data_IF_709031563856
#
_entry.id   IF_709031563856
#
_cell.length_a   1.000
_cell.length_b   1.000
_cell.length_c   1.000
_cell.angle_alpha   90.00
_cell.angle_beta   90.00
_cell.angle_gamma   90.00
#
_symmetry.space_group_name_H-M   'P 1'
#
loop_
_entity.id
_entity.type
_entity.pdbx_description
1 polymer ?
#
# COMPACT_ATOMS: atom_id res chain seq x y z
N UNK A 1 20.28 -0.81 -5.24
CA UNK A 1 20.39 -2.29 -4.41
C UNK A 1 19.29 -2.48 -3.25
N UNK A 2 19.37 -3.75 -2.59
CA UNK A 2 18.00 -3.95 -1.74
C UNK A 2 18.96 -4.24 -0.18
N UNK A 3 19.01 -3.39 0.88
CA UNK A 3 19.75 -3.41 1.70
C UNK A 3 19.43 -4.89 2.84
N UNK A 4 18.62 -5.25 2.25
CA UNK A 4 18.20 -6.50 3.51
C UNK A 4 18.45 -7.97 2.87
N UNK A 5 18.66 -7.86 1.89
CA UNK A 5 19.16 -9.01 0.80
C UNK A 5 20.50 -8.96 0.15
N UNK A 6 21.35 -7.48 0.35
CA UNK A 6 22.48 -7.32 -0.15
C UNK A 6 22.72 -7.87 -1.70
N UNK A 7 21.40 -7.33 -2.45
CA UNK A 7 21.58 -7.66 -4.10
C UNK A 7 21.08 -6.73 -4.86
N UNK A 8 21.66 -6.54 -5.89
CA UNK A 8 20.80 -5.49 -7.02
C UNK A 8 19.47 -5.88 -7.09
N UNK A 9 18.73 -5.00 -7.27
CA UNK A 9 17.31 -4.87 -8.09
C UNK A 9 17.31 -5.22 -9.30
N UNK A 10 16.99 -5.67 -9.78
CA UNK A 10 16.34 -5.54 -11.10
C UNK A 10 15.42 -4.87 -11.75
N UNK A 11 15.01 -4.08 -12.57
CA UNK A 11 13.88 -3.09 -12.60
C UNK A 11 12.63 -3.64 -12.20
N UNK A 12 12.19 -2.59 -11.98
CA UNK A 12 10.28 -3.54 -11.40
C UNK A 12 10.52 -4.20 -10.49
N UNK A 13 11.53 -4.75 -9.68
CA UNK A 13 11.81 -5.52 -8.71
C UNK A 13 11.47 -4.95 -7.05
N UNK A 14 10.70 -5.18 -6.32
CA UNK A 14 10.26 -4.95 -5.10
C UNK A 14 10.83 -5.67 -3.72
N UNK A 15 11.12 -5.31 -2.63
CA UNK A 15 10.98 -6.26 -1.63
C UNK A 15 10.13 -6.15 -0.98
N UNK A 16 9.49 -7.22 -1.08
CA UNK A 16 8.23 -7.87 0.11
C UNK A 16 8.93 -8.36 1.36
N UNK A 17 8.21 -7.36 2.22
CA UNK A 17 8.68 -7.72 4.10
C UNK A 17 7.77 -8.93 4.59
N UNK A 18 7.00 -9.47 3.88
CA UNK A 18 5.94 -10.90 4.34
C UNK A 18 6.48 -11.86 3.89
N UNK A 19 7.27 -11.65 2.17
CA UNK A 19 7.71 -13.00 1.94
C UNK A 19 9.04 -13.28 2.28
N UNK A 20 10.29 -11.91 2.81
CA UNK A 20 11.61 -11.34 2.67
C UNK A 20 12.01 -11.84 1.96
N UNK A 21 11.90 -11.02 0.81
CA UNK A 21 12.58 -11.58 -0.46
C UNK A 21 12.45 -10.26 -1.48
N UNK A 22 13.23 -10.22 -2.54
CA UNK A 22 12.75 -9.49 -3.78
C UNK A 22 11.80 -9.99 -4.45
N UNK A 23 10.65 -9.35 -5.24
CA UNK A 23 10.28 -9.98 -6.25
C UNK A 23 9.85 -9.37 -7.82
N UNK A 24 10.43 -10.23 -8.43
CA UNK A 24 10.77 -9.35 -9.92
C UNK A 24 9.63 -9.07 -10.69
N UNK A 25 9.27 -7.85 -11.18
CA UNK A 25 7.65 -7.22 -11.36
C UNK A 25 7.06 -7.26 -10.61
N UNK A 26 6.78 -6.86 -9.35
CA UNK A 26 5.98 -6.75 -8.11
C UNK A 26 5.28 -6.42 -8.11
N UNK A 27 3.78 -6.84 -8.43
CA UNK A 27 2.47 -6.02 -7.63
C UNK A 27 2.05 -5.94 -6.63
N UNK A 28 1.97 -7.12 -5.97
CA UNK A 28 1.38 -6.69 -4.56
C UNK A 28 1.73 -8.23 -3.76
N UNK A 29 1.59 -8.05 -2.36
CA UNK A 29 1.71 -9.52 -1.33
C UNK A 29 0.20 -9.61 -1.30
N UNK A 30 -0.43 -10.56 -1.49
CA UNK A 30 -1.80 -11.02 -1.77
C UNK A 30 -2.03 -12.35 -0.25
N UNK A 31 -2.69 -11.65 0.68
CA UNK A 31 -3.23 -12.72 1.97
C UNK A 31 -3.30 -13.52 1.22
N UNK A 32 -4.45 -13.52 0.45
CA UNK A 32 -5.15 -14.86 0.23
C UNK A 32 -4.80 -16.20 -0.21
N UNK A 33 -4.03 -16.00 -1.39
CA UNK A 33 -2.76 -16.63 -1.68
C UNK A 33 -1.53 -17.39 -0.69
N UNK A 34 -1.16 -15.91 0.60
CA UNK A 34 -0.26 -15.94 0.84
C UNK A 34 1.02 -16.01 0.29
N UNK A 35 1.23 -15.25 -0.51
CA UNK A 35 2.31 -15.32 -1.62
C UNK A 35 2.28 -13.94 -2.39
N UNK A 36 3.41 -13.57 -2.73
CA UNK A 36 3.54 -12.62 -3.86
C UNK A 36 2.75 -12.62 -5.28
N UNK A 37 2.00 -11.48 -5.63
CA UNK A 37 1.93 -11.72 -6.78
C UNK A 37 2.78 -10.71 -7.97
N UNK A 38 3.24 -11.12 -8.68
CA UNK A 38 4.76 -10.19 -9.94
C UNK A 38 4.63 -11.51 -10.89
N UNK A 39 5.67 -11.20 -11.76
CA UNK A 39 6.30 -11.29 -12.95
C UNK A 39 5.97 -12.95 -13.45
N UNK A 40 6.48 -14.00 -12.36
CA UNK A 40 6.52 -15.22 -12.40
C UNK A 40 5.20 -15.68 -12.33
N UNK A 41 4.41 -15.00 -11.53
CA UNK A 41 2.88 -15.64 -11.45
C UNK A 41 1.35 -14.84 -11.62
N UNK A 42 1.89 -14.18 -12.49
CA UNK A 42 1.10 -12.38 -12.46
C UNK A 42 -0.32 -13.22 -13.49
N UNK A 43 -0.08 -13.89 -15.07
CA UNK A 43 -1.48 -14.86 -15.47
C UNK A 43 -1.44 -16.04 -14.55
N UNK A 44 -1.14 -16.70 -13.85
CA UNK A 44 -1.91 -17.43 -12.78
C UNK A 44 -2.78 -16.84 -11.74
N UNK A 45 -2.50 -15.80 -11.12
CA UNK A 45 -3.56 -14.80 -10.49
C UNK A 45 -4.74 -14.88 -10.84
N UNK A 46 -4.36 -13.88 -12.59
CA UNK A 46 -5.68 -13.72 -13.35
C UNK A 46 -6.30 -14.96 -13.78
N UNK A 47 -6.13 -15.86 -13.64
CA UNK A 47 -7.01 -16.78 -14.36
C UNK A 47 -7.63 -17.44 -12.94
N UNK A 48 -6.60 -17.11 -11.72
CA UNK A 48 -7.16 -18.22 -10.58
C UNK A 48 -8.52 -16.73 -10.24
N UNK A 49 -8.27 -15.47 -10.44
CA UNK A 49 -9.90 -14.70 -10.25
C UNK A 49 -10.79 -15.42 -11.30
N UNK A 50 -10.48 -15.48 -12.60
CA UNK A 50 -11.72 -15.50 -13.84
C UNK A 50 -12.26 -16.70 -13.48
N UNK A 51 -11.28 -17.88 -12.95
CA UNK A 51 -12.04 -18.87 -12.78
C UNK A 51 -12.71 -19.05 -11.59
N UNK A 52 -12.36 -18.60 -10.60
CA UNK A 52 -13.09 -18.65 -8.57
C UNK A 52 -14.38 -18.06 -9.34
N UNK A 53 -14.82 -17.01 -9.77
CA UNK A 53 -15.83 -15.37 -10.48
C UNK A 53 -16.39 -16.75 -11.56
N UNK A 54 -16.10 -17.44 -12.42
CA UNK A 54 -16.80 -18.49 -13.22
C UNK A 54 -17.22 -19.47 -12.44
N UNK A 55 -16.75 -20.30 -11.62
CA UNK A 55 -17.02 -21.43 -10.60
C UNK A 55 -17.76 -20.72 -9.71
N UNK A 56 -17.92 -20.05 -8.91
CA UNK A 56 -18.78 -19.06 -8.28
C UNK A 56 -20.57 -18.75 -8.80
N UNK A 57 -20.02 -17.93 -10.25
CA UNK A 57 -21.05 -17.65 -10.67
C UNK A 57 -22.39 -19.10 -11.11
N UNK A 58 -21.37 -20.45 -11.40
CA UNK A 58 -22.03 -21.55 -11.88
C UNK A 58 -22.72 -21.51 -9.77
N UNK A 59 -21.88 -21.67 -9.22
CA UNK A 59 -22.40 -22.18 -7.89
C UNK A 59 -23.94 -21.09 -7.86
N UNK A 60 -24.03 -20.01 -7.74
CA UNK A 60 -25.31 -18.95 -7.75
C UNK A 60 -25.81 -19.62 -8.85
N UNK A 61 -25.73 -20.14 -9.57
CA UNK A 61 -27.21 -20.93 -11.14
C UNK A 61 -27.29 -21.96 -10.26
N UNK A 62 -26.47 -23.02 -9.91
CA UNK A 62 -27.28 -24.31 -9.51
C UNK A 62 -28.22 -24.15 -7.97
N UNK A 63 -27.46 -23.19 -7.37
CA UNK A 63 -28.30 -22.50 -5.95
C UNK A 63 -29.80 -21.87 -6.25
N UNK A 64 -29.99 -20.86 -7.47
CA UNK A 64 -31.07 -20.59 -7.85
C UNK A 64 -31.54 -21.40 -8.41
N UNK A 65 -31.52 -22.29 -9.52
CA UNK A 65 -32.05 -23.39 -9.62
C UNK A 65 -32.52 -24.23 -8.99
N UNK A 66 -31.87 -24.23 -7.85
CA UNK A 66 -32.16 -25.75 -6.54
C UNK A 66 -33.48 -24.91 -5.99
N UNK A 67 -33.85 -24.06 -5.53
CA UNK A 67 -33.72 -23.00 -4.81
C UNK A 67 -35.45 -22.62 -5.02
N UNK A 68 -35.41 -22.31 -6.83
CA UNK A 68 -36.89 -22.45 -7.29
C UNK A 68 -37.53 -23.82 -7.61
N UNK A 69 -36.78 -25.37 -7.83
CA UNK A 69 -37.50 -26.74 -7.55
C UNK A 69 -37.46 -26.86 -6.58
N UNK A 70 -37.29 -26.65 -5.04
CA UNK A 70 -37.85 -26.41 -3.80
C UNK A 70 -38.61 -25.66 -3.58
N UNK A 71 -38.91 -24.43 -3.73
CA UNK A 71 -39.96 -23.50 -3.66
C UNK A 71 -41.35 -24.00 -4.52
N UNK A 72 -41.52 -24.21 -5.85
CA UNK A 72 -42.70 -24.86 -6.56
C UNK A 72 -42.48 -26.38 -5.93
N UNK A 73 -42.22 -27.30 -5.43
CA UNK A 73 -41.95 -28.52 -5.22
C UNK A 73 -43.61 -29.05 -5.15
N UNK A 74 -44.46 -28.33 -4.54
CA UNK A 74 -45.92 -29.06 -4.23
C UNK A 74 -46.53 -28.25 -5.59
N UNK A 75 -46.62 -27.63 -6.30
CA UNK A 75 -46.53 -27.18 -7.39
C UNK A 75 -46.66 -28.14 -8.13
N UNK A 76 -45.22 -28.86 -8.53
CA UNK A 76 -45.08 -29.84 -9.72
C UNK A 76 -45.64 -31.01 -9.23
N UNK A 77 -45.85 -31.71 -7.55
CA UNK A 77 -46.27 -32.71 -7.33
C UNK A 77 -47.88 -32.79 -7.62
N UNK A 78 -48.63 -31.76 -7.60
CA UNK A 78 -50.18 -31.52 -8.04
C UNK A 78 -50.69 -31.71 -9.30
N UNK A 79 -49.17 -31.37 -10.18
CA UNK A 79 -49.50 -31.19 -12.17
C UNK A 79 -48.97 -31.94 -12.51
N UNK A 80 -48.46 -33.55 -11.90
CA UNK A 80 -47.90 -34.15 -12.17
C UNK A 80 -46.95 -34.59 -12.72
N UNK A 81 -46.03 -33.42 -12.83
CA UNK A 81 -44.66 -32.76 -13.00
C UNK A 81 -43.60 -33.68 -11.67
N UNK A 82 -43.47 -34.69 -11.26
CA UNK A 82 -42.76 -35.07 -10.44
C UNK A 82 -41.45 -35.32 -10.37
N UNK A 83 -40.88 -35.26 -11.88
CA UNK A 83 -39.38 -35.64 -12.01
C UNK A 83 -38.31 -34.01 -12.00
N UNK A 84 -39.79 -32.74 -12.14
CA UNK A 84 -39.31 -31.58 -11.73
C UNK A 84 -39.58 -31.33 -10.18
N UNK A 85 -39.84 -32.00 -9.22
CA UNK A 85 -40.13 -31.84 -7.80
C UNK A 85 -38.54 -32.92 -7.08
N UNK A 86 -37.49 -32.53 -7.30
CA UNK A 86 -35.95 -33.30 -7.53
C UNK A 86 -35.63 -32.46 -6.07
N UNK A 87 -36.01 -31.47 -5.64
CA UNK A 87 -35.41 -30.69 -4.24
C UNK A 87 -36.54 -30.29 -3.37
N UNK A 88 -36.10 -31.50 -2.34
CA UNK A 88 -37.09 -30.71 -1.06
C UNK A 88 -36.50 -29.93 0.02
N UNK A 89 -36.96 -29.07 1.25
CA UNK A 89 -36.74 -27.80 1.73
C UNK A 89 -36.90 -28.70 2.91
N UNK A 90 -36.21 -28.22 4.10
CA UNK A 90 -36.52 -28.73 5.24
C UNK A 90 -35.97 -27.16 6.02
N UNK A 91 -35.96 -26.41 6.96
CA UNK A 91 -35.70 -24.91 7.48
C UNK A 91 -34.02 -24.72 7.29
N UNK A 92 -33.47 -25.96 7.52
CA UNK A 92 -32.00 -26.03 7.61
C UNK A 92 -31.43 -25.24 5.96
N UNK A 93 -32.01 -26.39 5.08
CA UNK A 93 -31.66 -26.24 3.77
C UNK A 93 -32.15 -25.17 3.22
N UNK A 94 -33.09 -24.14 3.76
CA UNK A 94 -33.48 -23.21 2.82
C UNK A 94 -32.43 -21.63 3.35
N UNK A 95 -31.86 -21.74 4.43
CA UNK A 95 -31.18 -20.99 5.38
C UNK A 95 -29.65 -21.59 4.89
N UNK A 96 -29.24 -22.65 4.56
CA UNK A 96 -27.78 -22.71 3.85
C UNK A 96 -27.84 -22.27 2.45
N UNK A 97 -29.34 -22.32 1.27
CA UNK A 97 -29.38 -21.76 0.41
C UNK A 97 -29.52 -20.78 0.92
N UNK A 98 -29.57 -19.72 0.81
CA UNK A 98 -30.13 -18.00 1.14
C UNK A 98 -28.50 -17.59 1.29
N UNK A 99 -27.95 -18.38 2.04
CA UNK A 99 -26.45 -18.09 2.63
C UNK A 99 -25.73 -18.33 1.86
N UNK A 100 -25.72 -19.31 1.49
CA UNK A 100 -25.12 -19.58 0.09
C UNK A 100 -24.97 -18.93 -1.11
N UNK A 101 -25.91 -18.80 -1.56
CA UNK A 101 -26.30 -18.14 -2.30
C UNK A 101 -25.56 -16.42 -2.45
N UNK A 102 -26.00 -15.87 -1.13
CA UNK A 102 -25.65 -14.58 -0.66
C UNK A 102 -23.78 -14.10 -0.53
N UNK A 103 -23.44 -15.37 -0.16
CA UNK A 103 -21.94 -15.70 -0.22
C UNK A 103 -21.53 -15.88 -1.84
N UNK A 104 -22.37 -16.26 -2.46
CA UNK A 104 -21.81 -16.56 -4.16
C UNK A 104 -21.78 -15.30 -4.70
N UNK A 105 -22.54 -14.48 -4.68
CA UNK A 105 -22.98 -13.39 -5.27
C UNK A 105 -21.99 -12.18 -4.82
N UNK A 106 -21.48 -12.02 -3.57
CA UNK A 106 -20.81 -11.46 -2.93
C UNK A 106 -19.31 -11.47 -3.65
N UNK A 107 -19.00 -12.79 -3.90
CA UNK A 107 -17.61 -13.29 -4.02
C UNK A 107 -17.55 -13.01 -5.52
N UNK A 108 -18.31 -13.25 -6.38
CA UNK A 108 -18.99 -13.12 -7.72
C UNK A 108 -18.62 -11.68 -7.84
N UNK A 109 -19.34 -9.97 -7.61
CA UNK A 109 -19.33 -9.52 -7.27
C UNK A 109 -17.83 -8.08 -7.45
N UNK A 110 -17.01 -9.12 -5.69
CA UNK A 110 -15.73 -8.54 -5.55
C UNK A 110 -14.51 -9.04 -6.08
N UNK A 111 -14.39 -10.16 -6.57
CA UNK A 111 -13.62 -10.80 -7.59
C UNK A 111 -13.72 -10.09 -8.56
N UNK A 112 -14.87 -10.11 -9.17
CA UNK A 112 -14.97 -9.30 -11.11
C UNK A 112 -14.68 -7.75 -10.36
N UNK A 113 -15.08 -7.16 -9.57
CA UNK A 113 -13.89 -5.58 -9.05
C UNK A 113 -12.72 -5.64 -9.36
N UNK A 114 -12.01 -6.82 -8.09
CA UNK A 114 -10.69 -7.17 -9.00
C UNK A 114 -10.29 -7.13 -9.87
N UNK A 115 -10.59 -8.19 -10.74
CA UNK A 115 -10.50 -8.69 -11.68
C UNK A 115 -10.41 -7.59 -12.64
N UNK A 116 -11.05 -6.78 -12.50
CA UNK A 116 -11.24 -5.39 -13.46
C UNK A 116 -10.13 -4.65 -13.40
N UNK A 117 -9.91 -4.25 -12.28
CA UNK A 117 -9.17 -3.35 -11.60
C UNK A 117 -7.70 -4.25 -12.00
N UNK A 118 -7.23 -5.65 -12.26
CA UNK A 118 -6.29 -6.46 -12.24
C UNK A 118 -5.80 -6.43 -14.31
N UNK A 119 -7.04 -6.45 -14.82
CA UNK A 119 -7.14 -6.54 -16.31
C UNK A 119 -6.76 -5.22 -16.65
N UNK A 120 -6.95 -3.82 -16.32
CA UNK A 120 -6.85 -2.63 -16.30
C UNK A 120 -5.26 -2.37 -16.42
N UNK A 121 -4.82 -2.61 -15.37
CA UNK A 121 -3.26 -2.25 -14.92
C UNK A 121 -2.42 -3.26 -15.79
N UNK A 122 -2.52 -4.75 -16.68
CA UNK A 122 -2.11 -5.30 -17.35
C UNK A 122 -2.21 -4.76 -18.72
N UNK A 123 -3.53 -4.04 -19.06
CA UNK A 123 -3.79 -3.33 -20.33
C UNK A 123 -2.60 -2.15 -20.78
N UNK A 124 -2.49 -1.42 -19.45
CA UNK A 124 -1.29 -0.16 -19.00
C UNK A 124 0.09 -0.96 -19.19
N UNK A 125 0.32 -2.15 -18.92
CA UNK A 125 1.44 -3.27 -18.10
C UNK A 125 1.60 -1.92 -16.97
N UNK A 126 1.20 -1.90 -16.30
CA UNK A 126 1.42 -1.22 -14.93
C UNK A 126 1.14 -2.28 -13.56
N UNK A 127 2.23 -2.09 -12.56
CA UNK A 127 1.51 -2.75 -11.41
C UNK A 127 1.37 -1.85 -10.68
N UNK A 128 0.17 -2.27 -9.56
CA UNK A 128 -0.30 -1.27 -8.34
C UNK A 128 0.69 -0.88 -7.51
N UNK A 129 2.33 -1.35 -7.61
CA UNK A 129 3.71 -0.18 -7.05
C UNK A 129 3.39 0.68 -8.02
N UNK A 130 3.80 0.53 -9.42
CA UNK A 130 4.17 1.72 -10.44
C UNK A 130 3.19 2.38 -10.82
N UNK A 131 2.07 2.20 -10.85
CA UNK A 131 0.57 3.46 -10.70
C UNK A 131 0.98 4.70 -9.78
N UNK A 132 1.43 4.23 -8.46
CA UNK A 132 1.76 5.03 -7.62
C UNK A 132 3.31 5.83 -8.01
N UNK A 133 4.03 4.96 -8.75
CA UNK A 133 5.20 5.97 -8.99
C UNK A 133 4.92 7.03 -10.13
N UNK A 134 3.87 6.65 -11.20
CA UNK A 134 3.82 7.41 -12.02
C UNK A 134 3.01 8.48 -11.76
N UNK A 135 1.85 8.22 -10.70
CA UNK A 135 1.20 8.97 -10.23
C UNK A 135 2.23 10.38 -9.32
N UNK A 136 2.75 10.09 -8.44
CA UNK A 136 3.67 11.03 -7.88
C UNK A 136 4.37 11.88 -8.89
N UNK A 137 5.38 10.99 -9.97
CA UNK A 137 5.84 11.95 -11.16
C UNK A 137 5.42 12.78 -12.18
N UNK A 138 3.77 12.30 -12.07
CA UNK A 138 2.50 13.30 -13.00
C UNK A 138 2.73 14.90 -11.93
N UNK A 139 2.49 14.53 -10.51
CA UNK A 139 2.14 15.94 -9.74
C UNK A 139 3.72 16.44 -9.48
N UNK A 140 4.53 15.87 -9.08
CA UNK A 140 6.09 16.74 -9.11
C UNK A 140 6.31 17.36 -10.37
N UNK A 141 5.51 17.20 -11.72
CA UNK A 141 5.44 18.33 -12.59
C UNK A 141 4.50 18.76 -12.86
N UNK A 142 3.28 18.78 -12.61
CA UNK A 142 2.60 19.74 -12.10
C UNK A 142 2.80 20.68 -11.50
N UNK A 143 3.05 19.99 -9.92
CA UNK A 143 3.74 21.70 -9.27
C UNK A 143 4.67 22.11 -9.55
N UNK A 144 5.79 22.31 -10.39
CA UNK A 144 6.63 22.93 -11.16
C UNK A 144 6.57 23.11 -12.70
N UNK A 145 5.95 24.70 -12.82
CA UNK A 145 4.88 24.84 -14.32
C UNK A 145 6.41 25.55 -14.55
N UNK A 146 6.95 25.35 -14.34
CA UNK A 146 8.73 26.36 -15.10
C UNK A 146 9.22 25.00 -15.71
N UNK A 147 9.18 23.08 -15.72
CA UNK A 147 9.62 22.24 -16.23
C UNK A 147 8.51 22.08 -17.24
N UNK A 148 8.94 22.00 -18.57
CA UNK A 148 8.55 21.60 -19.80
C UNK A 148 8.65 20.09 -20.01
N UNK A 149 9.07 19.13 -19.03
CA UNK A 149 9.00 17.99 -19.10
C UNK A 149 8.52 16.91 -18.80
N UNK A 150 7.44 16.30 -19.86
CA UNK A 150 6.53 15.23 -19.35
C UNK A 150 7.24 14.02 -19.23
N UNK A 151 6.42 13.26 -18.38
CA UNK A 151 6.65 11.88 -17.61
C UNK A 151 6.62 10.83 -18.54
N UNK A 152 7.01 10.45 -19.19
CA UNK A 152 7.19 9.06 -19.89
C UNK A 152 7.27 7.78 -19.48
N UNK A 153 6.26 7.17 -19.14
CA UNK A 153 6.07 5.69 -18.73
C UNK A 153 6.56 4.40 -19.35
N UNK A 154 7.80 4.21 -19.26
CA UNK A 154 8.52 3.10 -19.92
C UNK A 154 8.25 2.24 -20.73
N UNK A 155 7.11 1.19 -20.12
CA UNK A 155 6.71 0.09 -19.84
C UNK A 155 5.36 0.01 -20.91
N UNK A 156 4.35 1.10 -21.42
CA UNK A 156 3.50 0.84 -21.97
C UNK A 156 3.65 0.66 -23.65
N UNK A 157 3.61 -0.62 -24.38
CA UNK A 157 4.14 -0.69 -25.42
C UNK A 157 2.67 -0.85 -26.49
N UNK A 158 1.25 -0.49 -25.69
CA UNK A 158 0.18 -0.62 -26.52
C UNK A 158 -0.86 -1.98 -25.94
N UNK A 159 -2.09 -1.68 -25.72
CA UNK A 159 -2.26 -2.65 -25.17
C UNK A 159 -2.49 -4.20 -25.72
N UNK A 160 -2.53 -4.22 -26.82
CA UNK A 160 -2.07 -6.17 -27.74
C UNK A 160 -1.12 -6.62 -27.33
N UNK A 161 0.19 -5.41 -26.65
CA UNK A 161 1.75 -6.13 -26.98
C UNK A 161 2.02 -5.96 -25.31
N UNK A 162 0.84 -5.41 -24.52
CA UNK A 162 0.98 -5.51 -22.86
C UNK A 162 0.19 -6.98 -22.28
N UNK A 163 -0.83 -7.27 -22.95
CA UNK A 163 -1.65 -8.52 -22.94
C UNK A 163 -0.56 -9.25 -23.20
N UNK A 164 0.03 -9.84 -24.23
CA UNK A 164 1.36 -10.82 -24.74
C UNK A 164 2.30 -10.73 -23.87
N UNK A 165 2.47 -9.80 -23.40
CA UNK A 165 3.28 -10.17 -21.97
C UNK A 165 3.00 -10.67 -20.45
N UNK A 166 1.51 -11.15 -20.57
CA UNK A 166 1.41 -11.74 -19.28
C UNK A 166 0.67 -12.95 -19.90
N UNK A 167 -0.40 -13.15 -20.54
CA UNK A 167 -1.00 -14.05 -21.27
C UNK A 167 -0.59 -14.52 -22.54
N UNK A 168 -0.10 -15.52 -22.28
CA UNK A 168 0.55 -16.26 -24.03
C UNK A 168 0.26 -17.99 -23.96
N UNK A 169 0.29 -18.20 -25.50
CA UNK A 169 -0.41 -19.80 -25.53
C UNK A 169 -0.29 -20.77 -24.80
N UNK A 170 1.51 -20.60 -24.11
CA UNK A 170 1.58 -21.66 -23.23
C UNK A 170 1.29 -21.39 -21.30
N UNK A 171 0.73 -20.41 -21.49
CA UNK A 171 0.53 -19.99 -19.70
C UNK A 171 1.64 -20.04 -19.25
N UNK A 172 2.85 -19.62 -19.63
CA UNK A 172 4.18 -19.15 -19.29
C UNK A 172 4.60 -17.64 -19.06
N UNK A 173 5.26 -17.55 -18.00
CA UNK A 173 6.26 -16.11 -18.08
C UNK A 173 6.87 -15.80 -19.31
N UNK A 174 6.71 -14.67 -20.15
CA UNK A 174 7.30 -13.81 -20.93
C UNK A 174 8.91 -13.56 -20.57
N UNK A 175 10.34 -13.47 -20.61
CA UNK A 175 11.28 -13.35 -20.82
C UNK A 175 11.80 -13.30 -19.40
N UNK A 176 12.44 -13.02 -18.87
CA UNK A 176 13.70 -13.43 -17.71
C UNK A 176 13.00 -12.39 -16.79
N UNK A 177 12.08 -11.73 -16.57
CA UNK A 177 11.77 -10.52 -15.56
C UNK A 177 13.03 -10.17 -15.27
N UNK A 178 14.25 -9.44 -15.83
CA UNK A 178 15.16 -8.46 -15.28
C UNK A 178 15.14 -7.73 -16.40
N UNK A 179 14.75 -8.02 -17.88
CA UNK A 179 14.76 -7.36 -18.66
C UNK A 179 13.63 -6.77 -19.47
N UNK A 180 12.64 -5.85 -20.00
CA UNK A 180 11.92 -5.26 -20.45
C UNK A 180 12.00 -4.80 -21.64
N UNK A 181 10.87 -4.99 -22.60
CA UNK A 181 10.72 -3.80 -23.93
C UNK A 181 10.36 -2.66 -22.98
N UNK A 182 10.81 -1.35 -24.07
CA UNK A 182 10.41 -0.55 -23.74
C UNK A 182 10.44 0.64 -24.60
N UNK A 183 9.22 1.79 -24.67
CA UNK A 183 9.17 2.39 -25.39
C UNK A 183 11.00 3.22 -26.22
N UNK A 184 10.45 3.81 -27.18
CA UNK A 184 11.32 4.67 -27.17
C UNK A 184 11.45 5.94 -26.69
N UNK A 185 12.66 6.42 -26.34
CA UNK A 185 13.05 7.59 -25.45
C UNK A 185 13.44 7.08 -24.31
N UNK A 186 13.30 6.00 -23.72
CA UNK A 186 13.28 5.40 -22.55
C UNK A 186 14.18 4.04 -22.37
N UNK A 187 14.74 4.50 -21.04
CA UNK A 187 15.62 2.43 -21.09
C UNK A 187 15.13 1.77 -19.92
N UNK A 188 15.51 0.95 -19.30
CA UNK A 188 15.24 -0.23 -18.31
C UNK A 188 14.87 0.79 -16.91
N UNK A 189 15.96 1.72 -16.64
CA UNK A 189 16.28 2.72 -15.35
C UNK A 189 15.12 3.70 -15.39
N UNK A 190 14.54 3.90 -16.50
CA UNK A 190 13.74 5.34 -16.51
C UNK A 190 13.16 5.57 -15.11
N UNK A 191 11.32 4.86 -15.19
CA UNK A 191 11.24 4.58 -13.86
C UNK A 191 11.88 4.45 -12.74
N UNK A 192 13.35 3.75 -12.64
CA UNK A 192 13.99 3.69 -11.34
C UNK A 192 14.90 5.15 -11.07
N UNK A 193 15.00 5.91 -11.91
CA UNK A 193 15.81 7.49 -11.73
C UNK A 193 14.80 8.11 -11.30
N UNK A 194 13.35 8.11 -11.88
CA UNK A 194 12.54 8.63 -11.35
C UNK A 194 11.84 8.17 -9.91
N UNK A 195 12.05 6.91 -9.15
CA UNK A 195 11.42 6.98 -8.06
C UNK A 195 12.44 7.17 -6.95
N UNK A 196 14.11 7.05 -7.66
CA UNK A 196 15.11 7.45 -6.87
C UNK A 196 15.15 9.09 -6.38
N UNK A 197 14.50 9.83 -7.51
CA UNK A 197 14.50 11.55 -7.53
C UNK A 197 13.39 11.59 -6.27
N UNK A 198 12.11 10.72 -6.43
CA UNK A 198 10.59 10.70 -5.39
C UNK A 198 12.00 10.52 -4.09
N UNK A 199 12.52 9.36 -3.60
CA UNK A 199 13.26 8.81 -3.12
C UNK A 199 14.29 9.94 -1.65
N UNK A 200 14.98 10.90 -2.46
CA UNK A 200 15.51 12.50 -2.27
C UNK A 200 14.79 13.15 -1.70
N UNK A 201 13.89 13.46 -2.76
CA UNK A 201 12.76 14.57 -2.15
C UNK A 201 11.94 14.56 -0.75
N UNK A 202 11.36 12.80 -0.65
CA UNK A 202 11.19 12.52 0.32
C UNK A 202 12.07 12.70 1.76
N UNK A 203 13.71 12.29 1.60
CA UNK A 203 14.70 12.45 2.41
C UNK A 203 14.80 14.15 2.32
N UNK A 204 14.58 14.78 1.75
CA UNK A 204 15.13 16.36 2.10
C UNK A 204 14.01 16.90 2.82
N UNK A 205 12.29 16.13 2.80
CA UNK A 205 11.48 16.75 3.35
C UNK A 205 11.12 15.90 4.78
N UNK A 206 12.35 15.31 5.03
CA UNK A 206 11.83 14.53 6.53
C UNK A 206 12.73 15.25 7.54
N UNK A 207 11.97 15.43 8.46
CA UNK A 207 11.98 16.38 10.09
C UNK A 207 12.48 15.32 11.29
N UNK A 208 13.53 15.88 11.78
CA UNK A 208 13.91 15.00 12.99
C UNK A 208 12.83 15.63 14.17
N UNK A 209 11.82 14.74 15.31
CA UNK A 209 11.00 15.07 16.05
C UNK A 209 11.82 14.62 17.43
N UNK A 210 12.30 15.24 18.63
CA UNK A 210 12.31 14.60 20.10
C UNK A 210 11.21 13.94 20.62
N UNK A 211 10.95 12.89 21.11
CA UNK A 211 9.73 12.25 22.15
C UNK A 211 10.04 12.88 23.18
N UNK A 212 8.49 13.72 23.85
CA UNK A 212 8.50 14.11 24.71
C UNK A 212 7.69 13.38 25.79
N UNK A 213 6.97 12.62 25.74
CA UNK A 213 6.15 11.85 26.07
C UNK A 213 6.06 10.27 26.27
N UNK A 214 6.00 9.64 26.91
CA UNK A 214 5.78 8.01 26.53
C UNK A 214 5.06 7.43 25.66
N UNK A 215 5.32 6.85 24.46
CA UNK A 215 4.53 6.19 23.57
C UNK A 215 4.07 4.57 23.54
N UNK A 216 3.20 4.24 24.07
CA UNK A 216 2.91 2.49 24.07
C UNK A 216 3.31 2.06 22.91
N UNK A 217 2.92 2.17 21.97
CA UNK A 217 2.87 1.38 20.45
C UNK A 217 0.83 0.68 20.74
N UNK A 218 0.30 1.46 21.05
CA UNK A 218 -1.09 0.69 21.42
C UNK A 218 -2.15 1.70 20.19
N UNK A 219 -2.85 1.01 19.89
CA UNK A 219 -3.90 0.99 18.48
C UNK A 219 -4.86 2.52 19.16
N UNK A 220 -5.12 2.63 20.23
CA UNK A 220 -6.92 3.01 21.11
C UNK A 220 -5.80 3.47 21.92
N UNK A 221 -4.99 4.79 22.30
CA UNK A 221 -4.23 5.33 23.37
C UNK A 221 -5.07 6.29 23.95
N UNK A 222 -6.51 5.93 24.41
CA UNK A 222 -7.40 7.07 24.77
C UNK A 222 -6.93 7.62 26.30
N UNK A 223 -6.38 6.88 27.51
CA UNK A 223 -6.11 7.42 28.44
C UNK A 223 -4.68 8.13 28.38
N UNK A 224 -4.13 7.87 27.02
CA UNK A 224 -2.56 8.63 27.50
C UNK A 224 -2.65 9.64 26.72
N UNK A 225 -3.41 9.55 25.40
CA UNK A 225 -2.79 10.60 24.43
C UNK A 225 -4.98 11.36 23.70
N UNK A 226 -6.05 11.09 24.31
CA UNK A 226 -6.78 11.44 24.42
C UNK A 226 -8.02 11.04 23.42
N UNK A 227 -9.01 11.16 23.02
CA UNK A 227 -9.95 10.88 22.55
C UNK A 227 -10.10 10.96 20.76
N UNK A 228 -8.98 12.33 20.71
CA UNK A 228 -9.19 13.06 18.99
C UNK A 228 -8.35 12.06 18.61
N UNK A 229 -7.16 11.59 19.54
CA UNK A 229 -5.79 10.69 18.77
C UNK A 229 -6.42 9.50 18.08
N UNK A 230 -7.11 9.02 18.84
CA UNK A 230 -8.03 7.59 18.62
C UNK A 230 -9.01 7.27 17.41
N UNK A 231 -10.35 9.04 17.63
CA UNK A 231 -10.72 8.62 16.08
C UNK A 231 -10.23 8.52 14.95
N UNK A 232 -8.85 9.40 14.99
CA UNK A 232 -8.18 9.92 13.88
C UNK A 232 -7.05 8.72 13.65
N UNK A 233 -7.33 7.65 14.03
CA UNK A 233 -5.83 6.62 13.66
C UNK A 233 -5.94 5.98 12.38
N UNK A 234 -4.62 6.28 12.05
CA UNK A 234 -4.29 5.51 10.69
C UNK A 234 -5.30 3.85 10.40
N UNK A 235 -5.74 4.01 9.23
CA UNK A 235 -6.93 3.02 9.17
C UNK A 235 -5.47 1.90 8.24
N UNK A 236 -4.55 1.43 8.64
CA UNK A 236 -3.04 1.15 7.34
C UNK A 236 -2.62 -0.47 8.45
N UNK A 237 -2.15 -1.00 7.59
CA UNK A 237 -1.42 -2.11 8.31
C UNK A 237 0.23 -1.93 8.58
N UNK A 238 0.00 -0.29 8.86
CA UNK A 238 1.55 -0.20 9.46
C UNK A 238 1.64 0.02 10.87
N UNK A 239 2.86 -0.78 11.46
CA UNK A 239 3.17 -0.95 12.93
C UNK A 239 2.81 0.20 13.20
N UNK A 240 2.57 0.08 14.58
CA UNK A 240 2.76 1.60 16.07
C UNK A 240 4.17 1.43 16.71
N UNK A 241 5.13 2.61 16.61
CA UNK A 241 6.08 2.70 17.01
C UNK A 241 5.73 2.78 18.55
N UNK A 242 6.89 2.26 20.20
CA UNK A 242 6.76 2.46 21.29
C UNK A 242 8.00 3.75 21.09
N UNK A 243 7.87 4.68 22.12
CA UNK A 243 8.98 5.35 22.12
C UNK A 243 9.02 5.81 23.43
N UNK A 244 10.49 6.07 23.77
CA UNK A 244 10.52 6.74 25.53
C UNK A 244 10.64 8.68 25.28
N UNK A 245 10.32 8.75 26.50
CA UNK A 245 10.95 10.45 26.76
C UNK A 245 12.49 10.52 25.75
N UNK A 246 12.89 11.57 25.03
CA UNK A 246 13.92 12.14 24.61
C UNK A 246 14.62 10.80 23.09
N UNK A 247 13.40 10.36 22.64
CA UNK A 247 14.07 9.43 21.62
C UNK A 247 14.04 10.21 20.49
N UNK A 248 14.66 10.04 19.51
CA UNK A 248 14.87 11.21 18.66
C UNK A 248 14.28 9.95 16.95
N UNK A 249 13.68 10.58 16.65
CA UNK A 249 12.76 10.27 15.24
C UNK A 249 12.61 10.64 13.97
N UNK A 250 13.17 10.01 13.13
CA UNK A 250 12.92 10.80 11.60
C UNK A 250 11.94 10.50 10.91
N UNK A 251 10.84 11.59 11.04
CA UNK A 251 9.42 11.73 10.51
C UNK A 251 9.30 12.16 9.05
N UNK A 252 8.75 10.93 8.28
CA UNK A 252 8.76 10.97 6.71
C UNK A 252 7.19 11.46 6.07
N UNK A 253 6.42 11.27 7.30
CA UNK A 253 4.85 11.51 7.22
C UNK A 253 3.93 11.98 8.14
N UNK A 254 3.04 12.70 7.01
CA UNK A 254 2.26 13.92 8.60
C UNK A 254 0.80 13.52 8.19
N UNK A 255 0.09 13.41 9.42
CA UNK A 255 -1.36 13.06 9.58
C UNK A 255 -1.81 14.19 10.77
N UNK A 256 -3.27 15.04 10.58
CA UNK A 256 -3.73 16.09 11.92
C UNK A 256 -3.05 15.51 13.12
N UNK A 257 -3.29 13.97 13.55
CA UNK A 257 -3.04 13.27 15.09
C UNK A 257 -1.63 12.71 15.03
N UNK A 258 -1.35 12.10 14.05
CA UNK A 258 -0.46 10.98 14.15
C UNK A 258 0.63 11.68 12.65
N UNK A 259 2.18 11.25 13.32
CA UNK A 259 2.96 11.32 12.27
C UNK A 259 3.71 9.70 12.54
N UNK A 260 4.63 9.61 11.32
CA UNK A 260 5.30 8.34 11.05
C UNK A 260 6.53 8.44 10.92
N UNK A 261 7.23 7.14 11.34
CA UNK A 261 8.71 7.81 11.42
C UNK A 261 9.78 6.47 12.04
N UNK A 262 10.97 6.89 12.21
CA UNK A 262 12.02 5.78 11.96
C UNK A 262 12.61 6.19 12.96
N UNK A 263 12.64 5.42 14.40
CA UNK A 263 13.58 5.80 15.73
C UNK A 263 15.43 5.97 15.07
N UNK A 264 15.67 7.40 15.71
CA UNK A 264 17.28 6.65 15.40
C UNK A 264 17.71 6.36 16.70
N UNK A 265 18.60 4.74 16.26
CA UNK A 265 19.24 4.21 17.32
C UNK A 265 20.66 4.92 17.87
N UNK A 266 20.85 4.74 18.99
CA UNK A 266 22.47 5.35 19.78
C UNK A 266 23.31 4.51 19.07
N UNK A 267 24.99 4.76 18.37
CA UNK A 267 25.58 4.01 18.43
C UNK A 267 25.65 2.33 19.18
N UNK A 268 25.54 2.66 20.45
CA UNK A 268 25.60 1.22 21.77
C UNK A 268 24.53 0.64 21.39
N UNK A 269 22.66 1.09 20.89
CA UNK A 269 22.17 0.33 20.86
C UNK A 269 21.86 -0.43 19.33
N UNK A 270 22.90 0.08 18.27
CA UNK A 270 23.10 -0.56 17.08
C UNK A 270 23.72 -1.49 17.37
N UNK A 271 25.19 -1.48 18.25
CA UNK A 271 26.12 -2.47 18.24
C UNK A 271 25.39 -3.58 18.88
N UNK A 272 24.72 -3.32 20.16
CA UNK A 272 23.69 -4.33 20.84
C UNK A 272 22.31 -4.91 19.66
N UNK A 273 21.74 -4.47 18.95
CA UNK A 273 20.85 -5.04 17.50
C UNK A 273 21.64 -5.83 16.78
N UNK A 274 23.32 -5.93 16.51
CA UNK A 274 23.59 -6.68 15.58
C UNK A 274 24.20 -8.02 16.23
N UNK A 275 24.09 -8.27 17.78
CA UNK A 275 24.24 -9.49 18.48
C UNK A 275 23.06 -9.96 18.86
N UNK A 276 21.83 -8.89 18.43
CA UNK A 276 20.41 -9.74 18.64
C UNK A 276 19.92 -10.06 17.45
N UNK A 277 20.19 -9.72 16.32
CA UNK A 277 20.16 -10.56 14.60
C UNK A 277 18.68 -9.88 14.60
N UNK A 278 18.23 -8.77 14.88
CA UNK A 278 16.78 -7.52 14.44
C UNK A 278 16.97 -7.43 13.11
N UNK A 279 15.99 -8.06 12.48
CA UNK A 279 15.69 -7.64 10.76
C UNK A 279 14.88 -6.35 10.88
N UNK A 280 15.75 -5.14 11.35
CA UNK A 280 15.70 -4.20 10.51
C UNK A 280 14.73 -3.01 11.36
N UNK A 281 15.09 -1.85 10.80
CA UNK A 281 14.46 -0.30 11.71
C UNK A 281 13.50 -0.40 12.09
N UNK A 282 13.22 0.68 13.32
CA UNK A 282 12.52 0.73 14.28
C UNK A 282 11.51 1.77 13.53
N UNK A 283 10.65 1.38 12.94
CA UNK A 283 9.12 2.21 12.52
C UNK A 283 7.97 2.23 12.88
N UNK A 284 6.98 3.31 12.84
CA UNK A 284 5.60 3.04 12.91
C UNK A 284 4.68 4.28 13.08
N UNK A 285 3.60 4.07 13.07
CA UNK A 285 2.89 5.73 13.64
C UNK A 285 2.81 5.67 14.88
N UNK A 286 2.61 7.31 15.25
CA UNK A 286 2.39 8.00 16.86
C UNK A 286 2.17 9.28 16.87
N UNK A 287 1.66 9.33 17.80
CA UNK A 287 0.39 10.72 17.82
C UNK A 287 1.48 11.67 17.69
N UNK A 288 1.23 12.45 17.17
CA UNK A 288 1.99 14.13 16.93
C UNK A 288 1.97 14.70 18.65
N UNK A 289 1.21 14.63 19.50
CA UNK A 289 1.83 15.23 20.72
C UNK A 289 2.26 15.16 21.51
N UNK A 290 2.92 13.73 20.94
CA UNK A 290 4.17 13.06 22.04
C UNK A 290 5.56 13.20 21.48
N UNK A 291 5.85 14.30 20.57
CA UNK A 291 6.91 14.61 19.96
C UNK A 291 6.97 16.05 19.42
N UNK A 292 7.79 16.76 19.80
CA UNK A 292 7.67 17.99 19.36
C UNK A 292 9.38 18.13 18.36
N UNK A 293 9.20 18.84 16.80
CA UNK A 293 10.08 19.45 16.11
C UNK A 293 11.44 19.34 16.68
N UNK A 294 12.45 19.20 16.43
CA UNK A 294 13.96 19.64 16.67
C UNK A 294 14.32 20.86 15.26
N UNK A 295 14.40 21.93 15.93
CA UNK A 295 15.28 22.75 14.64
C UNK A 295 16.20 22.80 14.90
N UNK A 296 17.03 22.33 13.74
CA UNK A 296 18.66 22.64 14.16
C UNK A 296 19.08 23.75 13.75
N UNK A 297 19.49 24.92 14.92
CA UNK A 297 20.08 26.34 14.69
C UNK A 297 20.85 26.16 13.84
N UNK A 298 20.72 26.73 12.64
CA UNK A 298 22.09 26.88 11.29
C UNK A 298 22.97 27.51 12.00
N UNK A 299 24.29 27.23 12.35
CA UNK A 299 25.70 27.25 12.68
C UNK A 299 26.45 28.14 11.50
N UNK A 300 25.49 29.65 11.37
CA UNK A 300 26.42 30.58 10.57
C UNK A 300 27.81 30.68 11.21
N UNK A 301 28.83 30.62 10.36
CA UNK A 301 30.34 30.05 11.32
C UNK A 301 30.72 31.64 10.86
N UNK A 302 31.53 31.79 12.28
CA UNK A 302 32.70 32.96 12.43
C UNK A 302 32.00 33.98 12.15
N UNK A 303 32.53 34.72 13.87
CA UNK A 303 32.75 36.01 14.24
C UNK A 303 32.81 35.93 15.66
N UNK A 304 34.19 35.82 16.11
CA UNK A 304 34.34 36.23 17.62
C UNK A 304 33.58 36.47 18.63
N UNK A 305 34.06 35.37 20.23
CA UNK A 305 33.89 36.31 21.73
C UNK A 305 32.61 37.08 22.61
N UNK A 306 32.07 36.58 22.77
CA UNK A 306 32.34 36.52 24.45
C UNK A 306 31.34 36.29 24.79
N UNK A 307 31.19 35.41 26.57
CA UNK A 307 30.63 34.84 27.18
C UNK A 307 29.01 35.69 27.73
N UNK A 308 28.07 35.51 27.55
CA UNK A 308 26.81 34.92 28.55
C UNK A 308 25.56 34.10 28.48
N UNK A 309 25.30 33.27 29.78
CA UNK A 309 24.25 32.86 29.88
C UNK A 309 22.95 33.50 29.75
N UNK A 310 21.86 32.66 28.51
CA UNK A 310 20.42 32.74 28.78
C UNK A 310 19.93 31.65 28.09
N UNK A 311 19.19 31.56 29.22
CA UNK A 311 17.94 30.49 28.93
C UNK A 311 16.94 30.53 27.64
N UNK A 312 16.56 29.43 27.30
CA UNK A 312 15.86 29.11 26.12
C UNK A 312 14.47 30.01 26.38
N UNK A 313 14.10 30.68 25.56
CA UNK A 313 12.59 30.99 25.70
C UNK A 313 11.78 30.67 23.91
N UNK A 314 10.47 29.89 24.98
CA UNK A 314 9.37 29.39 24.31
C UNK A 314 8.51 30.82 23.05
N UNK A 315 8.94 30.71 22.29
CA UNK A 315 8.49 31.81 21.28
C UNK A 315 6.57 31.38 20.44
N UNK A 316 6.04 31.76 21.51
CA UNK A 316 4.80 31.10 20.66
C UNK A 316 4.40 32.18 20.26
N UNK A 317 3.90 32.24 18.75
CA UNK A 317 4.16 33.28 17.50
C UNK A 317 4.43 32.94 16.55
N UNK A 318 3.98 32.38 15.73
CA UNK A 318 4.18 32.11 13.60
C UNK A 318 3.62 30.98 13.29
N UNK A 319 3.52 30.02 13.76
CA UNK A 319 3.59 28.21 13.29
C UNK A 319 1.82 28.49 12.76
N UNK A 320 0.85 29.49 13.58
CA UNK A 320 -0.44 29.45 12.60
C UNK A 320 -0.64 29.66 11.25
N UNK A 321 -0.14 30.34 10.55
CA UNK A 321 0.32 31.07 10.04
C UNK A 321 0.83 29.64 8.59
N UNK A 322 1.96 29.34 8.72
CA UNK A 322 2.36 28.24 7.89
C UNK A 322 1.90 27.11 8.02
N UNK A 323 0.99 26.80 8.91
CA UNK A 323 0.40 25.95 9.28
C UNK A 323 -1.01 25.79 8.47
N UNK A 324 -1.84 26.68 7.99
CA UNK A 324 -2.68 27.44 7.30
C UNK A 324 -2.40 26.67 5.67
N UNK A 325 -1.21 27.37 5.28
CA UNK A 325 -0.36 26.43 4.18
C UNK A 325 -0.46 25.45 3.67
N UNK A 326 0.17 24.60 4.44
CA UNK A 326 0.59 23.32 4.70
C UNK A 326 -1.17 22.24 4.63
N UNK A 327 -2.09 22.90 5.07
CA UNK A 327 -3.07 22.60 5.10
C UNK A 327 -3.95 22.96 3.86
N UNK A 328 -4.05 24.25 3.07
CA UNK A 328 -4.27 23.95 1.86
C UNK A 328 -3.65 22.59 1.03
N UNK A 329 -2.26 22.60 1.10
CA UNK A 329 -1.66 21.38 0.17
C UNK A 329 -2.19 20.10 0.69
N UNK A 330 -2.45 20.38 2.18
CA UNK A 330 -3.65 18.60 2.38
C UNK A 330 -5.30 18.57 1.81
N UNK A 331 -5.28 19.41 1.21
CA UNK A 331 -6.65 19.62 1.01
C UNK A 331 -6.44 18.93 -0.72
N UNK A 332 -6.03 19.02 -1.29
CA UNK A 332 -5.30 17.74 -2.43
C UNK A 332 -5.03 16.71 -2.26
N UNK A 333 -5.02 15.97 -0.77
CA UNK A 333 -5.28 14.63 -0.45
C UNK A 333 -6.90 14.25 -1.20
N UNK A 334 -8.04 14.91 -1.58
CA UNK A 334 -8.74 14.64 -1.45
C UNK A 334 -9.93 13.86 -2.33
N UNK A 335 -8.82 13.43 -3.08
CA UNK A 335 -9.01 12.18 -4.39
C UNK A 335 -7.90 11.48 -4.87
N UNK A 336 -7.90 10.76 -3.22
CA UNK A 336 -7.60 9.60 -2.78
C UNK A 336 -8.69 8.28 -2.74
#
# INVERSE_FOLDING_TARGET
>A
ACPRVQRYKAPRSHHCRKCDRCVKKMDHHCPWINHCVGWANHAYFTYFLLFSILGSLQGTVVLCCSFWRGIYRYYYLTHGLAHLASVQFTLVSIIMCILGMGLAIGVVIGLSMLLFIQLKTIVNNQTGIEIWIVEKAIYRRYRNADCDDEFLYPYDLGWRANLRLVFNDECQKRGDGIEWPVVEGCDQYTLTREQLAQKEEKRARTRTFRCTKPVTGRWLPIFSQGWRVCVAAPCSDEPRISLRPNDMIRVTRFRNHWLFGERVLTEQELAGVKKRQRKGPIRGWFPRRSAVEVIEAVHEGSGDGNSETTAPLAQNGNAHSHLKQQQRNGHAKKYM
#
